data_IF_485867829183
#
_entry.id   IF_485867829183
#
_cell.length_a   1.000
_cell.length_b   1.000
_cell.length_c   1.000
_cell.angle_alpha   90.00
_cell.angle_beta   90.00
_cell.angle_gamma   90.00
#
_symmetry.space_group_name_H-M   'P 1'
#
loop_
_entity.id
_entity.type
_entity.pdbx_description
1 polymer ?
#
# COMPACT_ATOMS: atom_id res chain seq x y z
N UNK A 1 36.03 -8.00 46.11
CA UNK A 1 34.60 -7.18 45.55
C UNK A 1 33.53 -7.37 45.05
N UNK A 2 32.73 -8.35 44.73
CA UNK A 2 31.74 -8.52 44.18
C UNK A 2 30.81 -7.63 43.39
N UNK A 3 30.82 -7.49 41.93
CA UNK A 3 29.71 -6.55 41.20
C UNK A 3 28.75 -6.64 41.13
N UNK A 4 27.53 -6.39 42.29
CA UNK A 4 26.51 -6.33 41.96
C UNK A 4 25.59 -5.93 40.29
N UNK A 5 25.59 -6.55 39.11
CA UNK A 5 24.93 -6.28 38.38
C UNK A 5 23.84 -6.10 38.73
N UNK A 6 22.97 -4.61 38.73
CA UNK A 6 21.55 -4.60 39.01
C UNK A 6 20.29 -5.08 37.61
N UNK A 7 19.26 -5.28 37.76
CA UNK A 7 18.21 -6.03 37.21
C UNK A 7 18.09 -5.00 35.67
N UNK A 8 18.53 -5.73 34.67
CA UNK A 8 18.49 -5.47 32.95
C UNK A 8 16.87 -5.15 32.75
N UNK A 9 16.52 -4.03 32.55
CA UNK A 9 15.59 -4.03 32.20
C UNK A 9 15.17 -3.94 30.70
N UNK A 10 14.62 -4.95 30.10
CA UNK A 10 14.32 -5.16 28.98
C UNK A 10 13.22 -3.98 28.36
N UNK A 11 13.49 -2.99 27.10
CA UNK A 11 12.66 -1.89 26.91
C UNK A 11 11.06 -2.61 26.58
N UNK A 12 10.91 -3.74 26.05
CA UNK A 12 10.18 -4.52 25.69
C UNK A 12 9.07 -5.60 26.48
N UNK A 13 8.56 -4.79 27.15
CA UNK A 13 7.44 -5.19 28.09
C UNK A 13 6.96 -4.51 26.90
N UNK A 14 5.27 -5.96 26.76
CA UNK A 14 4.53 -6.19 25.84
C UNK A 14 3.74 -5.61 26.87
N UNK A 15 3.00 -4.05 25.99
CA UNK A 15 2.01 -3.26 26.48
C UNK A 15 0.49 -4.09 25.91
N UNK A 16 0.13 -5.25 26.92
CA UNK A 16 -1.01 -5.44 26.75
C UNK A 16 -2.33 -4.52 28.06
N UNK A 17 -2.29 -3.18 27.10
CA UNK A 17 -2.78 -2.29 27.73
C UNK A 17 -4.36 -2.13 27.86
N UNK A 18 -4.92 -3.24 26.75
CA UNK A 18 -6.23 -3.02 26.58
C UNK A 18 -6.87 -4.54 26.44
N UNK A 19 -6.50 -5.76 26.88
CA UNK A 19 -6.89 -6.41 27.21
C UNK A 19 -8.80 -6.71 27.54
N UNK A 20 -9.20 -5.67 28.53
CA UNK A 20 -10.08 -5.79 29.30
C UNK A 20 -10.80 -4.64 29.56
N UNK A 21 -10.29 -3.64 28.47
CA UNK A 21 -11.11 -2.30 27.98
C UNK A 21 -11.86 -2.29 26.83
N UNK A 22 -13.28 -2.02 27.33
CA UNK A 22 -14.94 -2.15 26.41
C UNK A 22 -14.77 -1.25 25.49
N UNK A 23 -14.25 -0.10 25.49
CA UNK A 23 -14.25 0.97 24.83
C UNK A 23 -12.71 0.67 23.48
N UNK A 24 -12.11 0.26 23.86
CA UNK A 24 -10.47 -0.54 23.37
C UNK A 24 -11.40 -1.39 21.65
N UNK A 25 -11.97 -2.69 22.64
CA UNK A 25 -12.70 -3.90 21.71
C UNK A 25 -13.81 -3.10 21.17
N UNK A 26 -14.57 -2.17 21.62
CA UNK A 26 -15.42 -1.41 20.74
C UNK A 26 -14.63 -0.97 19.54
N UNK A 27 -13.68 0.03 19.51
CA UNK A 27 -13.25 0.78 18.52
C UNK A 27 -12.10 -0.44 17.84
N UNK A 28 -12.24 -1.48 18.32
CA UNK A 28 -11.43 -2.64 17.35
C UNK A 28 -12.27 -3.26 16.61
N UNK A 29 -13.42 -3.70 16.85
CA UNK A 29 -14.15 -5.24 16.96
C UNK A 29 -15.84 -5.09 16.33
N UNK A 30 -16.31 -3.17 16.92
CA UNK A 30 -17.56 -2.55 16.65
C UNK A 30 -17.39 -1.81 14.85
N UNK A 31 -18.19 -2.65 13.69
CA UNK A 31 -18.16 -1.96 12.61
C UNK A 31 -18.94 -0.32 12.76
N UNK A 32 -18.42 0.53 11.71
CA UNK A 32 -19.18 1.93 11.94
C UNK A 32 -20.29 1.39 11.18
N UNK A 33 -21.09 1.88 12.20
CA UNK A 33 -22.73 1.86 11.65
C UNK A 33 -23.18 2.75 10.31
N UNK A 34 -22.24 4.20 10.49
CA UNK A 34 -22.11 4.88 9.40
C UNK A 34 -20.82 4.60 8.32
N UNK A 35 -20.45 4.65 7.66
CA UNK A 35 -19.62 4.98 6.42
C UNK A 35 -19.07 6.39 6.58
N UNK A 36 -20.41 7.50 6.74
CA UNK A 36 -19.32 8.69 6.46
C UNK A 36 -18.79 8.89 8.01
N UNK A 37 -18.66 8.27 8.78
CA UNK A 37 -18.08 8.36 10.48
C UNK A 37 -16.22 7.62 9.51
N UNK A 38 -15.94 7.60 8.47
CA UNK A 38 -15.02 6.94 7.88
C UNK A 38 -14.47 7.98 6.99
N UNK A 39 -13.25 7.99 6.82
CA UNK A 39 -12.26 8.46 5.82
C UNK A 39 -11.82 7.81 4.32
N UNK A 40 -12.49 6.27 4.66
CA UNK A 40 -11.82 5.22 3.84
C UNK A 40 -13.27 5.22 2.07
N UNK A 41 -14.14 5.36 2.39
CA UNK A 41 -15.02 5.88 1.06
C UNK A 41 -14.56 7.23 0.68
N UNK A 42 -14.25 7.81 1.53
CA UNK A 42 -13.88 9.58 1.22
C UNK A 42 -12.78 9.49 -0.04
N UNK A 43 -11.84 8.69 0.70
CA UNK A 43 -10.32 8.43 -0.46
C UNK A 43 -11.00 7.41 -1.78
N UNK A 44 -11.48 6.18 -1.44
CA UNK A 44 -12.13 5.36 -2.51
C UNK A 44 -12.84 6.40 -3.64
N UNK A 45 -13.63 7.16 -3.11
CA UNK A 45 -14.38 7.73 -4.45
C UNK A 45 -13.79 9.42 -4.81
N UNK A 46 -12.43 9.52 -4.47
CA UNK A 46 -11.95 10.96 -4.51
C UNK A 46 -11.58 10.60 -5.71
N UNK A 47 -11.69 11.43 -6.73
CA UNK A 47 -11.45 10.95 -8.40
C UNK A 47 -10.10 11.00 -8.56
N UNK A 48 -9.33 10.34 -9.64
CA UNK A 48 -7.55 10.57 -10.07
C UNK A 48 -7.68 11.86 -10.33
N UNK A 49 -6.62 12.73 -10.17
CA UNK A 49 -5.86 13.70 -10.40
C UNK A 49 -5.91 13.65 -11.78
N UNK A 50 -5.42 14.83 -12.74
CA UNK A 50 -4.53 14.66 -14.26
C UNK A 50 -3.41 14.69 -14.25
N UNK A 51 -2.54 14.27 -15.04
CA UNK A 51 -0.96 14.01 -14.93
C UNK A 51 -0.51 15.68 -15.81
N UNK A 52 0.47 16.06 -14.83
CA UNK A 52 0.68 17.36 -15.50
C UNK A 52 1.68 17.11 -16.83
N UNK A 53 1.69 18.24 -17.70
CA UNK A 53 1.79 18.13 -19.03
C UNK A 53 3.27 18.31 -19.28
N UNK A 54 3.69 18.90 -18.04
CA UNK A 54 5.03 18.73 -18.41
C UNK A 54 6.00 17.69 -17.64
N UNK A 55 6.82 16.43 -18.11
CA UNK A 55 7.51 15.68 -17.56
C UNK A 55 8.80 16.46 -16.92
N UNK A 56 8.99 16.30 -15.14
CA UNK A 56 10.22 16.79 -14.62
C UNK A 56 11.40 15.54 -14.84
N UNK A 57 12.69 16.49 -14.94
CA UNK A 57 13.79 15.84 -14.95
C UNK A 57 14.17 14.60 -14.13
N UNK A 58 14.53 13.66 -14.59
CA UNK A 58 14.86 12.28 -13.26
C UNK A 58 16.02 12.33 -13.20
N UNK A 59 16.18 11.37 -12.25
CA UNK A 59 17.48 10.70 -12.50
C UNK A 59 17.53 9.53 -13.36
N UNK A 60 18.60 8.33 -12.79
CA UNK A 60 18.16 6.90 -13.56
C UNK A 60 16.84 6.80 -12.83
N UNK A 61 16.80 5.54 -13.34
CA UNK A 61 15.37 4.47 -12.60
C UNK A 61 15.47 3.96 -11.37
N UNK A 62 17.58 3.61 -11.17
CA UNK A 62 17.50 3.14 -9.39
C UNK A 62 17.69 4.37 -8.88
N UNK A 63 17.77 5.53 -8.78
CA UNK A 63 17.90 6.61 -7.78
C UNK A 63 16.23 6.94 -7.87
N UNK A 64 15.51 7.15 -8.92
CA UNK A 64 14.29 7.53 -9.05
C UNK A 64 13.52 6.60 -7.85
N UNK A 65 13.78 4.98 -8.10
CA UNK A 65 13.20 4.47 -7.29
C UNK A 65 13.31 4.44 -5.94
N UNK A 66 14.40 4.96 -5.76
CA UNK A 66 14.92 5.24 -4.12
C UNK A 66 14.04 6.37 -3.58
N UNK A 67 14.35 7.40 -4.64
CA UNK A 67 12.92 8.72 -3.86
C UNK A 67 11.65 8.22 -3.97
N UNK A 68 11.30 7.34 -4.47
CA UNK A 68 9.75 6.88 -4.45
C UNK A 68 9.14 6.11 -3.51
N UNK A 69 10.54 5.30 -3.04
CA UNK A 69 10.02 4.24 -1.45
C UNK A 69 10.37 4.84 -0.38
N UNK A 70 11.65 6.19 -0.31
CA UNK A 70 12.17 7.34 0.63
C UNK A 70 10.97 8.08 0.64
N UNK A 71 9.54 8.28 -0.32
CA UNK A 71 8.69 9.97 -0.24
C UNK A 71 7.58 7.84 0.51
N UNK A 72 7.34 6.97 -0.34
CA UNK A 72 6.47 6.24 0.21
C UNK A 72 6.22 6.27 1.66
N UNK A 73 7.75 5.88 2.29
CA UNK A 73 7.97 5.99 4.14
C UNK A 73 7.56 6.90 4.65
N UNK A 74 7.94 8.05 4.03
CA UNK A 74 7.56 9.55 4.41
C UNK A 74 6.48 9.71 5.05
N UNK A 75 5.23 9.20 4.05
CA UNK A 75 4.04 8.70 4.59
C UNK A 75 3.47 7.77 5.02
N UNK A 76 4.37 6.88 6.06
CA UNK A 76 4.15 5.47 6.94
C UNK A 76 4.19 4.31 5.67
N UNK A 77 4.43 4.66 4.74
CA UNK A 77 4.70 3.23 4.44
C UNK A 77 5.47 2.27 5.23
N UNK A 78 5.61 1.33 6.07
CA UNK A 78 7.18 0.50 6.29
C UNK A 78 8.10 -0.69 5.81
N UNK A 79 6.92 -0.86 4.75
CA UNK A 79 7.72 -1.80 3.88
C UNK A 79 6.99 -1.38 2.11
N UNK A 80 8.03 -0.87 1.11
CA UNK A 80 7.87 -0.73 0.05
C UNK A 80 8.68 -1.90 -1.38
N UNK A 81 8.16 -1.78 -2.04
CA UNK A 81 8.67 -1.99 -2.71
C UNK A 81 8.04 -1.80 -4.67
N UNK A 82 8.74 -1.95 -5.52
CA UNK A 82 8.33 -2.13 -7.04
C UNK A 82 8.57 -3.11 -7.87
N UNK A 83 7.40 -4.00 -8.14
CA UNK A 83 7.47 -4.74 -9.39
C UNK A 83 7.53 -4.32 -11.09
N UNK A 84 8.20 -5.47 -11.72
CA UNK A 84 7.87 -5.25 -13.20
C UNK A 84 6.98 -5.44 -13.74
N UNK A 85 6.05 -5.43 -14.18
CA UNK A 85 4.57 -5.96 -14.89
C UNK A 85 4.98 -6.80 -16.26
N UNK A 86 4.66 -7.95 -15.93
CA UNK A 86 4.74 -8.44 -17.52
C UNK A 86 3.62 -8.68 -18.86
N UNK A 87 2.63 -7.80 -18.09
CA UNK A 87 1.41 -7.05 -19.37
C UNK A 87 0.81 -5.77 -18.77
N UNK A 88 0.18 -5.35 -19.88
CA UNK A 88 -0.27 -3.83 -19.32
C UNK A 88 -1.77 -4.02 -19.01
N UNK A 89 -1.33 -3.42 -17.48
CA UNK A 89 -2.56 -3.13 -17.05
C UNK A 89 -2.47 -1.70 -17.74
N UNK A 90 -4.03 -1.39 -18.78
CA UNK A 90 -4.18 -0.29 -19.33
C UNK A 90 -5.21 0.13 -18.60
N UNK A 91 -5.23 1.28 -18.44
CA UNK A 91 -6.53 2.11 -17.89
C UNK A 91 -6.67 3.47 -19.22
N UNK A 92 -7.97 3.76 -19.90
CA UNK A 92 -7.41 4.77 -20.61
C UNK A 92 -7.88 6.14 -19.64
N UNK A 93 -7.29 6.97 -20.19
CA UNK A 93 -7.51 8.25 -19.94
C UNK A 93 -8.27 9.11 -19.67
N UNK A 94 -9.62 8.87 -20.17
CA UNK A 94 -10.94 9.48 -19.78
C UNK A 94 -11.90 9.11 -18.32
N UNK A 95 -12.70 10.33 -18.25
CA UNK A 95 -13.15 10.53 -17.33
C UNK A 95 -14.45 9.63 -16.85
N UNK A 96 -14.28 8.20 -17.09
CA UNK A 96 -15.64 7.51 -16.72
C UNK A 96 -16.22 7.70 -15.60
N UNK A 97 -17.75 8.12 -15.46
CA UNK A 97 -18.04 8.03 -14.15
C UNK A 97 -18.43 7.10 -13.34
N UNK A 98 -17.93 6.26 -13.17
CA UNK A 98 -18.63 4.74 -12.97
C UNK A 98 -17.41 4.25 -12.86
N UNK A 99 -16.04 3.31 -12.26
CA UNK A 99 -15.26 2.55 -12.50
C UNK A 99 -15.52 0.98 -12.48
N UNK A 100 -15.32 0.80 -13.74
CA UNK A 100 -15.40 -0.43 -14.27
C UNK A 100 -14.18 -1.33 -13.86
N UNK A 101 -14.85 -2.62 -13.36
CA UNK A 101 -13.56 -3.84 -12.24
C UNK A 101 -12.64 -3.51 -13.16
N UNK A 102 -11.37 -3.54 -12.90
CA UNK A 102 -10.19 -4.09 -13.50
C UNK A 102 -9.98 -5.20 -13.74
N UNK A 103 -10.67 -6.03 -14.54
CA UNK A 103 -10.00 -7.21 -15.31
C UNK A 103 -9.56 -7.34 -16.19
N UNK A 104 -8.28 -8.25 -15.68
CA UNK A 104 -7.22 -8.79 -16.41
C UNK A 104 -7.79 -9.21 -17.39
N UNK A 105 -8.46 -8.36 -19.25
CA UNK A 105 -8.82 -8.19 -19.98
C UNK A 105 -8.14 -9.84 -20.97
N UNK A 106 -8.01 -10.45 -20.96
CA UNK A 106 -7.37 -11.70 -21.42
C UNK A 106 -7.95 -11.42 -22.74
N UNK A 107 -7.26 -11.15 -23.77
CA UNK A 107 -7.41 -10.79 -25.25
C UNK A 107 -7.79 -9.52 -25.95
N UNK A 108 -7.05 -8.67 -25.22
CA UNK A 108 -7.15 -7.28 -25.27
C UNK A 108 -5.53 -6.86 -25.75
N UNK A 109 -5.51 -6.31 -27.32
CA UNK A 109 -3.80 -5.87 -28.08
C UNK A 109 -3.37 -4.99 -26.89
N UNK A 110 -2.37 -5.32 -26.18
CA UNK A 110 -1.83 -4.41 -25.45
C UNK A 110 -1.56 -2.99 -26.40
N UNK A 111 -1.94 -1.95 -25.74
CA UNK A 111 -1.80 -0.49 -26.56
C UNK A 111 -0.46 -0.50 -25.56
N UNK A 112 1.31 -0.24 -26.35
CA UNK A 112 2.26 0.20 -25.66
C UNK A 112 2.25 1.54 -25.21
N UNK A 113 1.55 2.48 -25.81
CA UNK A 113 1.74 3.96 -25.13
C UNK A 113 0.67 4.08 -23.93
N UNK A 114 -0.65 3.25 -23.25
CA UNK A 114 -1.15 3.06 -22.32
C UNK A 114 -0.88 2.49 -21.33
N UNK A 115 0.50 1.47 -21.75
CA UNK A 115 1.02 0.96 -20.72
C UNK A 115 1.86 1.04 -19.61
N UNK A 116 1.41 0.77 -18.39
CA UNK A 116 1.62 0.37 -16.73
C UNK A 116 2.54 -0.39 -16.12
N UNK A 117 4.09 -0.21 -16.52
CA UNK A 117 4.87 -1.49 -16.35
C UNK A 117 5.38 -1.48 -15.13
N UNK A 118 4.94 -1.12 -14.00
CA UNK A 118 5.26 -0.62 -13.09
C UNK A 118 4.39 -0.58 -11.98
N UNK A 119 4.24 -1.43 -10.62
CA UNK A 119 3.41 -1.20 -9.56
C UNK A 119 4.44 -1.01 -8.40
N UNK A 120 4.14 -0.15 -7.69
CA UNK A 120 4.36 0.50 -6.25
C UNK A 120 3.78 -0.17 -5.61
N UNK A 121 4.50 -1.36 -4.63
CA UNK A 121 3.63 -1.37 -3.45
C UNK A 121 3.72 -1.19 -2.22
N UNK A 122 2.84 -0.73 -1.40
CA UNK A 122 3.09 -0.23 0.13
C UNK A 122 2.66 -0.82 1.32
N UNK A 123 3.31 -1.06 1.92
CA UNK A 123 2.60 -2.35 3.01
C UNK A 123 2.68 -1.37 4.56
N UNK A 124 1.90 -1.52 5.54
CA UNK A 124 1.99 -1.17 6.58
C UNK A 124 1.97 -1.99 7.73
N UNK A 125 3.02 -2.01 8.83
CA UNK A 125 2.22 -2.80 10.02
C UNK A 125 0.77 -2.40 10.50
N UNK A 126 0.16 -4.09 10.94
CA UNK A 126 -1.15 -4.49 11.13
C UNK A 126 -1.28 -4.93 12.43
N UNK A 127 -1.55 -4.42 14.09
CA UNK A 127 -1.49 -4.90 14.77
C UNK A 127 -3.13 -5.84 14.76
N UNK A 128 -3.41 -5.04 14.18
CA UNK A 128 -4.95 -5.88 14.16
C UNK A 128 -5.28 -6.20 12.64
N UNK A 129 -5.78 -7.60 12.04
CA UNK A 129 -5.99 -7.52 10.82
C UNK A 129 -7.24 -7.36 10.42
N UNK A 130 -7.68 -6.16 9.94
CA UNK A 130 -8.20 -5.54 8.92
C UNK A 130 -9.74 -6.63 8.52
N UNK A 131 -9.31 -8.30 8.08
CA UNK A 131 -10.72 -9.05 7.74
C UNK A 131 -10.94 -9.41 9.32
N UNK A 132 -10.58 -9.17 10.34
CA UNK A 132 -11.50 -9.71 10.96
C UNK A 132 -11.29 -8.90 12.36
N UNK A 133 -10.98 -7.39 12.34
CA UNK A 133 -11.07 -6.47 13.48
C UNK A 133 -11.85 -5.04 12.19
N UNK A 134 -13.38 -5.38 12.28
CA UNK A 134 -14.08 -4.60 11.54
C UNK A 134 -14.21 -3.44 11.83
N UNK A 135 -13.92 -2.89 13.05
CA UNK A 135 -14.17 -1.33 13.71
C UNK A 135 -12.75 -0.29 13.44
N UNK A 136 -13.12 0.87 13.55
CA UNK A 136 -12.47 1.93 13.33
C UNK A 136 -10.93 1.83 13.63
N UNK A 137 -10.57 1.14 14.66
CA UNK A 137 -9.03 1.10 14.91
C UNK A 137 -8.92 -0.28 14.12
N UNK A 138 -9.46 -1.56 14.16
CA UNK A 138 -9.01 -2.50 13.74
C UNK A 138 -8.34 -2.08 11.68
N UNK A 139 -9.37 -1.16 10.64
CA UNK A 139 -9.14 -0.59 10.16
C UNK A 139 -8.38 0.53 9.78
N UNK A 140 -6.98 0.92 10.57
CA UNK A 140 -6.46 1.83 10.51
C UNK A 140 -5.20 1.42 9.34
N UNK A 141 -4.89 0.29 9.42
CA UNK A 141 -4.24 -0.10 8.20
C UNK A 141 -4.61 0.23 6.95
N UNK A 142 -5.67 0.10 6.90
CA UNK A 142 -6.49 0.18 5.39
C UNK A 142 -6.44 1.79 5.08
N UNK A 143 -6.74 2.47 6.28
CA UNK A 143 -6.73 3.95 6.17
C UNK A 143 -5.59 4.52 5.98
N UNK A 144 -4.69 4.31 6.49
CA UNK A 144 -3.13 4.59 6.11
C UNK A 144 -2.36 4.25 4.71
N UNK A 145 -2.65 2.77 4.22
CA UNK A 145 -2.35 2.21 2.76
C UNK A 145 -3.04 3.62 1.43
N UNK A 146 -4.60 3.51 2.02
CA UNK A 146 -5.03 4.46 1.54
C UNK A 146 -4.71 6.10 1.27
N UNK A 147 -4.16 6.64 2.02
CA UNK A 147 -3.18 8.16 2.42
C UNK A 147 -2.34 7.87 1.43
N UNK A 148 -1.49 6.60 1.91
CA UNK A 148 0.05 6.67 1.47
C UNK A 148 0.00 6.20 -0.24
N UNK A 149 -1.19 5.82 -0.69
CA UNK A 149 -0.89 5.44 -2.31
C UNK A 149 -1.72 6.35 -2.86
N UNK A 150 -2.67 7.52 -2.37
CA UNK A 150 -3.37 8.36 -2.83
C UNK A 150 -2.63 9.51 -3.04
N UNK A 151 -1.83 9.64 -1.57
CA UNK A 151 -0.71 11.18 -2.06
C UNK A 151 0.72 10.41 -2.90
N UNK A 152 1.08 9.72 -2.53
CA UNK A 152 2.13 8.85 -3.77
C UNK A 152 1.89 8.85 -5.19
N UNK A 153 0.42 8.72 -5.51
CA UNK A 153 0.03 8.77 -6.67
C UNK A 153 -0.18 10.03 -7.38
N UNK A 154 -0.74 10.96 -6.55
CA UNK A 154 -0.57 11.87 -6.89
C UNK A 154 0.78 13.54 -7.39
N UNK A 155 1.88 12.86 -6.73
CA UNK A 155 3.01 13.16 -6.37
C UNK A 155 3.74 12.50 -7.84
N UNK A 156 3.66 11.32 -8.08
CA UNK A 156 3.86 10.89 -9.72
C UNK A 156 3.29 11.49 -10.57
N UNK A 157 2.11 11.93 -10.82
CA UNK A 157 1.21 12.54 -11.52
C UNK A 157 1.45 14.26 -11.84
N UNK A 158 2.02 14.70 -10.38
CA UNK A 158 2.88 15.76 -10.40
C UNK A 158 3.70 16.14 -11.62
N UNK A 159 4.69 14.72 -11.41
CA UNK A 159 6.40 14.52 -12.04
C UNK A 159 5.82 14.16 -13.56
N UNK A 160 4.58 14.71 -13.59
CA UNK A 160 4.27 14.30 -15.37
C UNK A 160 4.09 12.79 -15.60
N UNK A 161 4.10 11.76 -14.85
CA UNK A 161 4.00 10.09 -15.39
C UNK A 161 2.70 9.94 -14.70
N UNK A 162 2.19 9.16 -15.67
CA UNK A 162 0.62 8.29 -15.17
C UNK A 162 1.00 7.44 -14.17
N UNK A 163 0.21 7.74 -12.79
CA UNK A 163 -0.20 7.02 -11.97
C UNK A 163 -1.49 7.03 -11.44
N UNK A 164 -2.22 5.46 -11.58
CA UNK A 164 -3.38 4.88 -11.06
C UNK A 164 -3.08 4.01 -9.79
N UNK A 165 -4.68 3.91 -9.07
CA UNK A 165 -4.17 2.90 -7.69
C UNK A 165 -5.03 1.95 -8.37
N UNK A 166 -4.76 0.47 -8.41
CA UNK A 166 -5.62 -0.60 -8.72
C UNK A 166 -6.04 -1.62 -6.86
N UNK A 167 -6.90 -2.14 -6.96
CA UNK A 167 -7.83 -2.73 -6.42
C UNK A 167 -7.17 -4.50 -6.72
N UNK A 168 -6.36 -4.45 -6.18
CA UNK A 168 -5.81 -6.19 -5.90
C UNK A 168 -6.27 -7.18 -5.67
N UNK A 169 -6.72 -8.41 -6.31
CA UNK A 169 -7.19 -9.37 -5.62
C UNK A 169 -6.23 -10.07 -5.05
N UNK A 170 -4.95 -10.05 -5.56
CA UNK A 170 -4.23 -11.18 -5.29
C UNK A 170 -2.76 -9.80 -4.67
N UNK A 171 -2.98 -8.89 -3.80
CA UNK A 171 -2.02 -8.18 -3.46
C UNK A 171 -0.75 -8.12 -2.98
N UNK A 172 -1.51 -9.31 -2.28
CA UNK A 172 -0.17 -10.41 -1.40
C UNK A 172 1.29 -10.78 -2.14
N UNK A 173 0.38 -11.47 -3.51
CA UNK A 173 1.39 -11.75 -4.54
C UNK A 173 2.19 -10.99 -5.20
N UNK A 174 1.52 -10.00 -5.56
CA UNK A 174 2.21 -8.85 -6.36
C UNK A 174 3.39 -8.45 -5.27
N UNK A 175 3.11 -8.27 -3.82
CA UNK A 175 3.96 -7.85 -2.60
C UNK A 175 5.32 -8.71 -2.93
N UNK A 176 4.83 -10.14 -3.02
CA UNK A 176 6.03 -11.13 -2.56
C UNK A 176 6.79 -10.81 -4.18
N UNK A 177 6.18 -10.78 -5.04
CA UNK A 177 6.78 -10.29 -6.72
C UNK A 177 7.58 -9.11 -6.54
N UNK A 178 7.33 -8.35 -5.82
CA UNK A 178 7.82 -6.46 -5.43
C UNK A 178 9.23 -7.08 -4.30
N UNK A 179 9.49 -8.07 -4.09
CA UNK A 179 10.51 -8.73 -2.88
C UNK A 179 9.89 -8.24 -1.75
N UNK A 180 8.90 -8.16 -1.12
CA UNK A 180 8.59 -7.56 0.39
C UNK A 180 8.49 -8.76 1.34
N UNK A 181 8.37 -10.17 1.19
CA UNK A 181 8.66 -11.26 1.62
C UNK A 181 7.86 -12.25 0.71
N UNK A 182 7.56 -13.75 1.58
CA UNK A 182 7.40 -14.64 0.79
C UNK A 182 5.37 -15.12 0.67
N UNK A 183 5.28 -15.62 -0.15
CA UNK A 183 3.37 -16.53 0.17
C UNK A 183 3.79 -17.69 1.46
N UNK A 184 2.97 -17.26 2.47
CA UNK A 184 2.86 -18.67 2.83
C UNK A 184 1.29 -19.70 2.36
N UNK A 185 1.33 -20.74 2.91
CA UNK A 185 0.50 -22.09 2.52
C UNK A 185 -0.75 -21.16 2.09
N UNK A 186 -1.46 -20.20 2.67
CA UNK A 186 -3.20 -20.02 2.57
C UNK A 186 -2.68 -18.49 1.54
N UNK A 187 -1.22 -17.87 0.85
CA UNK A 187 -1.70 -17.25 -0.26
C UNK A 187 -1.61 -15.73 0.39
N UNK A 188 -0.93 -15.57 2.08
CA UNK A 188 -0.74 -14.11 2.90
C UNK A 188 0.79 -14.09 2.48
N UNK A 189 0.86 -13.05 2.38
CA UNK A 189 2.63 -11.87 2.59
C UNK A 189 2.91 -12.41 4.00
N UNK A 190 3.99 -13.11 4.15
CA UNK A 190 4.94 -13.56 5.20
C UNK A 190 6.39 -12.10 5.10
N UNK A 191 6.64 -10.77 5.50
CA UNK A 191 7.13 -10.16 5.89
C UNK A 191 8.49 -11.08 6.57
N UNK A 192 9.90 -10.28 6.64
CA UNK A 192 10.89 -10.86 7.62
C UNK A 192 10.81 -9.81 8.62
N UNK A 193 10.45 -8.76 8.50
CA UNK A 193 10.19 -7.85 9.77
C UNK A 193 8.59 -8.75 10.39
N UNK A 194 7.79 -8.32 9.91
CA UNK A 194 6.28 -8.38 10.52
C UNK A 194 5.87 -9.35 10.87
N UNK A 195 6.34 -10.78 9.89
CA UNK A 195 5.49 -11.97 9.61
C UNK A 195 4.34 -11.65 8.91
N UNK A 196 3.11 -12.16 9.07
CA UNK A 196 1.94 -11.88 8.67
C UNK A 196 1.03 -10.42 8.84
N UNK A 197 1.58 -9.91 10.14
CA UNK A 197 0.93 -8.56 10.30
C UNK A 197 1.28 -7.68 10.06
N UNK A 198 0.76 -7.78 8.75
CA UNK A 198 0.72 -6.58 7.56
C UNK A 198 -0.05 -6.18 6.35
N UNK A 199 -0.25 -5.30 6.45
CA UNK A 199 -1.66 -4.61 5.52
C UNK A 199 -0.90 -4.12 4.40
N UNK A 200 -1.11 -4.89 2.96
CA UNK A 200 -0.49 -4.60 2.06
C UNK A 200 -1.81 -3.19 1.13
N UNK A 201 -1.10 -2.14 0.82
CA UNK A 201 -2.14 -1.43 0.38
C UNK A 201 -2.59 -1.45 -1.17
N UNK A 202 -3.33 -0.84 -1.76
CA UNK A 202 -4.10 -0.94 -3.29
C UNK A 202 -2.73 -0.52 -3.60
N UNK A 203 -2.39 -0.95 -5.09
CA UNK A 203 -1.33 -0.92 -5.36
C UNK A 203 -1.09 0.31 -6.57
N UNK A 204 -0.19 1.19 -6.71
CA UNK A 204 0.42 2.09 -7.59
C UNK A 204 0.83 1.67 -8.69
N UNK A 205 -0.29 1.81 -10.19
CA UNK A 205 0.34 1.32 -11.51
C UNK A 205 0.90 2.39 -12.08
N UNK A 206 2.15 2.54 -12.33
CA UNK A 206 2.45 3.92 -13.24
C UNK A 206 3.45 3.37 -14.19
N UNK A 207 3.86 4.31 -15.36
CA UNK A 207 4.78 4.64 -16.29
C UNK A 207 5.61 5.38 -16.19
N UNK A 208 6.22 5.98 -14.42
CA UNK A 208 7.23 6.19 -13.72
C UNK A 208 8.56 5.35 -14.01
N UNK A 209 9.84 6.21 -14.77
CA UNK A 209 10.25 4.98 -15.19
C UNK A 209 11.52 4.31 -13.88
N UNK A 210 11.39 2.97 -13.70
CA UNK A 210 11.39 2.37 -12.00
C UNK A 210 12.40 1.55 -12.07
N UNK A 211 13.52 1.22 -11.05
CA UNK A 211 14.20 -0.08 -11.09
C UNK A 211 12.99 -1.12 -10.47
N UNK A 212 13.08 -2.29 -10.70
CA UNK A 212 12.29 -3.29 -9.77
C UNK A 212 13.21 -4.24 -8.84
N UNK A 213 12.63 -4.37 -7.66
CA UNK A 213 13.44 -5.26 -6.93
C UNK A 213 12.96 -6.89 -6.69
N UNK A 214 12.42 -7.27 -7.48
CA UNK A 214 11.89 -8.69 -7.66
C UNK A 214 12.07 -9.66 -9.03
#
# INVERSE_FOLDING_TARGET
MPLRLGPVKFPWGEKKSHEDDPYWDFFINAPAADLANTVIQMIRNAPEGNVFPKKAELHTPEITSTHVKGMAQYFGAELVGIAKLDGVASRPLQPEADPPRAVAAEGQKEDPENALPFAVICAVHADYDPRTAPGIGGQVPVQNGLFITFVLSAWIRELGYRATIMRNADADALAAKAGLGTLNSRGRLVTRQFGTGVFVADAIYTDLPLAADG
#
